data_IF_524490692228
#
_entry.id   IF_524490692228
#
_cell.length_a   1.000
_cell.length_b   1.000
_cell.length_c   1.000
_cell.angle_alpha   90.00
_cell.angle_beta   90.00
_cell.angle_gamma   90.00
#
_symmetry.space_group_name_H-M   'P 1'
#
loop_
_entity.id
_entity.type
_entity.pdbx_description
1 polymer ?
#
# COMPACT_ATOMS: atom_id res chain seq x y z
N UNK A 1 -58.54 9.66 -6.86
CA UNK A 1 -58.29 8.33 -7.37
C UNK A 1 -56.61 8.47 -7.58
N UNK A 2 -55.57 8.36 -6.86
CA UNK A 2 -55.19 7.27 -6.10
C UNK A 2 -54.59 6.53 -6.38
N UNK A 3 -53.03 6.27 -6.15
CA UNK A 3 -52.19 4.96 -6.12
C UNK A 3 -52.31 4.31 -7.13
N UNK A 4 -51.29 3.57 -8.13
CA UNK A 4 -50.05 2.02 -8.13
C UNK A 4 -48.84 2.53 -8.91
N UNK A 5 -48.14 3.44 -7.96
CA UNK A 5 -46.78 2.82 -8.12
C UNK A 5 -45.78 2.34 -7.25
N UNK A 6 -46.18 1.32 -7.02
CA UNK A 6 -45.33 0.48 -5.79
C UNK A 6 -45.11 -0.88 -6.13
N UNK A 7 -43.96 -1.58 -7.06
CA UNK A 7 -43.08 -2.17 -7.29
C UNK A 7 -41.89 -1.90 -7.56
N UNK A 8 -40.91 -1.58 -6.63
CA UNK A 8 -40.09 -1.81 -5.55
C UNK A 8 -40.02 -3.49 -5.94
N UNK A 9 -38.83 -3.58 -6.79
CA UNK A 9 -37.47 -4.61 -6.51
C UNK A 9 -35.96 -3.89 -6.33
N UNK A 10 -35.57 -4.40 -5.36
CA UNK A 10 -33.97 -3.94 -5.16
C UNK A 10 -32.92 -4.84 -6.41
N UNK A 11 -32.31 -3.55 -6.93
CA UNK A 11 -31.10 -4.02 -7.27
C UNK A 11 -30.00 -3.49 -6.41
N UNK A 12 -29.43 -3.75 -5.17
CA UNK A 12 -28.66 -2.98 -4.68
C UNK A 12 -27.03 -3.43 -5.26
N UNK A 13 -26.03 -2.78 -5.18
CA UNK A 13 -24.84 -2.65 -5.81
C UNK A 13 -23.84 -3.62 -4.58
N UNK A 14 -23.53 -5.18 -4.96
CA UNK A 14 -22.44 -5.94 -4.72
C UNK A 14 -21.06 -5.47 -4.60
N UNK A 15 -20.67 -4.55 -4.60
CA UNK A 15 -19.42 -4.43 -4.91
C UNK A 15 -18.72 -3.18 -3.68
N UNK A 16 -19.25 -3.20 -2.43
CA UNK A 16 -18.65 -2.02 -1.46
C UNK A 16 -18.35 -3.12 -0.39
N UNK A 17 -17.98 -4.38 -0.48
CA UNK A 17 -17.73 -5.14 1.03
C UNK A 17 -15.99 -5.96 0.88
N UNK A 18 -15.28 -5.09 0.12
CA UNK A 18 -13.87 -5.33 0.35
C UNK A 18 -13.23 -4.78 0.88
N UNK A 19 -13.41 -3.57 1.13
CA UNK A 19 -12.65 -2.28 1.62
C UNK A 19 -12.67 -2.13 3.51
N UNK A 20 -13.62 -3.17 4.21
CA UNK A 20 -13.43 -2.83 5.27
C UNK A 20 -13.32 -4.04 6.33
N UNK A 21 -12.79 -4.86 5.41
CA UNK A 21 -11.79 -5.64 5.68
C UNK A 21 -10.48 -5.82 6.66
N UNK A 22 -9.74 -4.39 6.21
CA UNK A 22 -8.52 -4.09 6.76
C UNK A 22 -8.41 -3.43 8.49
N UNK A 23 -9.63 -3.14 8.78
CA UNK A 23 -9.60 -2.98 10.61
C UNK A 23 -9.75 -4.03 11.84
N UNK A 24 -10.34 -5.20 11.13
CA UNK A 24 -11.00 -6.33 12.12
C UNK A 24 -9.71 -6.64 12.51
N UNK A 25 -8.49 -7.20 11.34
CA UNK A 25 -7.43 -7.98 12.12
C UNK A 25 -6.56 -7.11 13.33
N UNK A 26 -7.32 -6.72 14.43
CA UNK A 26 -6.22 -5.93 15.10
C UNK A 26 -6.11 -7.28 16.31
N UNK A 27 -4.44 -7.99 16.36
CA UNK A 27 -4.42 -9.04 16.92
C UNK A 27 -4.52 -8.60 18.34
N UNK A 28 -5.49 -8.74 19.42
CA UNK A 28 -5.29 -8.63 20.69
C UNK A 28 -4.79 -10.12 21.20
N UNK A 29 -3.14 -10.08 22.06
CA UNK A 29 -2.58 -10.88 22.83
C UNK A 29 -3.55 -11.65 23.68
N UNK A 30 -3.90 -12.64 23.39
CA UNK A 30 -4.74 -13.81 24.03
C UNK A 30 -3.83 -14.51 24.97
N UNK A 31 -3.46 -13.93 26.31
CA UNK A 31 -2.64 -14.35 27.09
C UNK A 31 -3.34 -15.87 28.02
N UNK A 32 -2.45 -16.96 27.32
CA UNK A 32 -3.05 -18.22 27.72
C UNK A 32 -2.69 -18.58 28.80
N UNK A 33 -2.81 -17.79 30.00
CA UNK A 33 -2.90 -18.32 31.91
C UNK A 33 -4.03 -19.47 31.59
N UNK A 34 -3.23 -20.34 32.23
CA UNK A 34 -4.36 -21.38 32.48
C UNK A 34 -4.76 -21.63 34.00
N UNK A 35 -6.19 -21.98 33.71
CA UNK A 35 -7.13 -21.68 35.33
C UNK A 35 -6.29 -22.54 36.51
N UNK A 36 -5.91 -21.62 37.70
CA UNK A 36 -4.88 -21.91 38.91
C UNK A 36 -6.23 -22.30 39.52
N UNK A 37 -7.08 -23.26 39.32
CA UNK A 37 -8.44 -23.96 40.23
C UNK A 37 -8.08 -25.80 40.27
N UNK A 38 -6.78 -25.64 40.65
CA UNK A 38 -6.41 -27.19 40.98
C UNK A 38 -6.04 -27.32 42.41
N UNK A 39 -7.41 -28.13 43.20
CA UNK A 39 -7.25 -27.92 44.58
C UNK A 39 -6.31 -29.03 45.47
N UNK A 40 -5.20 -29.62 44.74
CA UNK A 40 -3.89 -30.21 45.19
C UNK A 40 -2.93 -29.84 45.08
N UNK A 41 -1.78 -29.14 45.58
CA UNK A 41 -0.26 -29.02 44.69
C UNK A 41 0.15 -30.91 44.61
N UNK A 42 0.46 -30.74 43.58
CA UNK A 42 1.35 -31.87 42.77
C UNK A 42 2.74 -31.13 42.99
N UNK A 43 3.52 -31.88 44.31
CA UNK A 43 4.93 -31.44 43.87
C UNK A 43 5.70 -31.81 42.67
N UNK A 44 6.63 -30.78 42.22
CA UNK A 44 7.66 -30.84 41.36
C UNK A 44 8.43 -32.04 41.86
N UNK A 45 8.72 -32.62 40.76
CA UNK A 45 9.32 -34.23 40.22
C UNK A 45 11.16 -34.03 40.88
N UNK A 46 11.38 -32.62 40.84
CA UNK A 46 12.48 -32.27 40.95
C UNK A 46 13.03 -31.35 42.17
N UNK A 47 12.96 -31.85 43.24
CA UNK A 47 13.11 -31.24 45.02
C UNK A 47 12.94 -32.02 46.02
N UNK A 48 14.24 -33.23 45.89
CA UNK A 48 15.11 -33.85 47.23
C UNK A 48 16.27 -34.14 47.00
N UNK A 49 16.86 -34.34 47.88
CA UNK A 49 18.05 -35.03 48.07
C UNK A 49 19.40 -33.78 47.11
N UNK A 50 19.80 -32.46 48.18
CA UNK A 50 20.85 -32.64 48.24
C UNK A 50 20.99 -31.20 49.42
N UNK A 51 21.00 -31.63 50.61
CA UNK A 51 21.17 -30.74 51.61
C UNK A 51 22.07 -31.36 52.22
N UNK A 52 23.36 -31.89 52.09
CA UNK A 52 24.28 -32.15 52.41
C UNK A 52 25.77 -31.50 52.50
N UNK A 53 25.64 -30.26 52.87
CA UNK A 53 27.01 -29.97 53.02
C UNK A 53 26.94 -28.56 53.85
N UNK A 54 26.58 -28.26 54.78
CA UNK A 54 26.33 -27.09 55.71
C UNK A 54 27.90 -26.28 55.70
N UNK A 55 27.60 -25.07 56.42
CA UNK A 55 28.69 -24.47 56.47
C UNK A 55 29.58 -23.28 56.18
N UNK A 56 29.70 -22.38 55.18
CA UNK A 56 30.29 -21.10 55.56
C UNK A 56 29.75 -20.17 55.33
N UNK A 57 30.28 -19.11 55.62
CA UNK A 57 30.25 -17.49 55.59
C UNK A 57 28.58 -16.65 55.60
N UNK A 58 28.05 -16.11 56.48
CA UNK A 58 27.14 -15.15 56.03
C UNK A 58 27.91 -13.70 56.12
N UNK A 59 27.25 -12.87 55.10
CA UNK A 59 27.43 -11.11 54.79
C UNK A 59 27.15 -10.94 54.26
N UNK A 60 25.83 -9.25 53.88
CA UNK A 60 26.33 -8.50 52.81
C UNK A 60 26.23 -6.87 53.55
N UNK A 61 26.55 -5.70 52.28
CA UNK A 61 25.95 -5.45 51.47
C UNK A 61 26.83 -4.73 50.81
N UNK A 62 26.80 -3.87 49.56
CA UNK A 62 27.04 -2.36 49.32
C UNK A 62 27.38 -2.17 47.75
N UNK A 63 26.58 -1.35 47.11
CA UNK A 63 27.29 -0.04 46.26
C UNK A 63 28.09 0.16 45.51
N UNK A 64 27.54 0.23 44.23
CA UNK A 64 27.52 0.96 42.25
C UNK A 64 28.55 1.70 42.30
N UNK A 65 28.41 1.68 40.83
CA UNK A 65 28.94 3.12 40.12
C UNK A 65 30.31 2.78 38.52
N UNK A 66 30.05 3.40 38.00
CA UNK A 66 30.49 3.47 36.91
C UNK A 66 31.86 2.98 36.03
N UNK A 67 32.30 2.67 35.01
CA UNK A 67 31.93 3.64 34.02
C UNK A 67 32.51 3.23 32.35
N UNK A 68 31.59 4.02 31.82
CA UNK A 68 31.77 3.82 30.13
C UNK A 68 32.08 3.00 29.19
N UNK A 69 31.91 3.44 28.10
CA UNK A 69 32.62 2.67 26.26
C UNK A 69 32.66 1.26 26.26
N UNK A 70 32.04 1.30 25.21
CA UNK A 70 31.49 1.90 23.36
C UNK A 70 32.08 0.76 22.09
N UNK A 71 31.50 0.28 21.84
CA UNK A 71 31.13 -0.38 20.13
C UNK A 71 32.34 -0.65 19.58
N UNK A 72 32.44 -1.32 18.06
CA UNK A 72 32.37 -2.56 17.30
C UNK A 72 33.57 -3.05 16.57
N UNK A 73 33.38 -3.74 15.86
CA UNK A 73 33.73 -4.63 14.49
C UNK A 73 35.34 -4.49 14.57
N UNK A 74 36.10 -5.06 13.43
CA UNK A 74 35.77 -6.05 12.42
C UNK A 74 37.09 -6.30 11.99
N UNK A 75 37.27 -7.80 11.72
CA UNK A 75 37.62 -8.70 9.99
C UNK A 75 39.01 -8.09 10.15
N UNK A 76 39.90 -8.77 8.09
CA UNK A 76 40.67 -9.83 8.37
C UNK A 76 41.51 -9.23 7.31
N UNK A 77 42.73 -9.48 6.36
CA UNK A 77 42.39 -10.73 5.47
C UNK A 77 44.12 -12.14 5.70
N UNK A 78 43.74 -13.16 5.02
CA UNK A 78 44.21 -13.68 3.75
C UNK A 78 45.93 -13.11 3.06
N UNK A 79 46.85 -14.36 2.56
CA UNK A 79 46.34 -15.59 2.71
C UNK A 79 47.90 -15.88 1.66
N UNK A 80 48.05 -17.40 1.38
CA UNK A 80 49.34 -17.84 0.37
C UNK A 80 50.49 -18.50 0.95
N UNK A 81 50.20 -20.17 0.79
CA UNK A 81 51.02 -21.18 -0.11
C UNK A 81 52.44 -21.36 -0.01
N UNK A 82 52.73 -22.31 0.09
CA UNK A 82 53.21 -23.43 -1.18
C UNK A 82 53.94 -24.82 -0.73
N UNK A 83 54.25 -25.73 -0.82
CA UNK A 83 55.14 -26.72 -1.04
C UNK A 83 55.23 -28.12 -0.78
N UNK A 84 55.01 -29.43 -1.49
CA UNK A 84 55.53 -30.81 -1.73
C UNK A 84 56.39 -31.00 -2.28
N UNK A 85 57.37 -32.45 -2.24
CA UNK A 85 56.52 -33.64 -2.11
C UNK A 85 57.38 -34.56 -1.76
N UNK A 86 56.98 -36.06 -1.49
CA UNK A 86 57.50 -37.20 -2.01
C UNK A 86 58.10 -37.93 -0.36
N UNK A 87 58.21 -38.87 0.44
CA UNK A 87 58.69 -40.32 -0.16
C UNK A 87 57.54 -41.39 0.68
N UNK A 88 57.58 -42.91 -0.33
CA UNK A 88 56.74 -43.79 0.34
C UNK A 88 58.30 -44.71 0.45
N UNK A 89 57.64 -45.93 1.18
CA UNK A 89 56.52 -46.89 0.94
C UNK A 89 56.92 -47.56 2.39
N UNK A 90 55.85 -48.66 2.61
CA UNK A 90 55.20 -49.37 3.90
C UNK A 90 56.29 -50.97 4.01
N UNK A 91 56.29 -51.31 5.17
CA UNK A 91 55.58 -52.91 5.64
C UNK A 91 54.87 -52.68 6.94
N UNK A 92 53.78 -53.26 7.48
CA UNK A 92 53.08 -54.35 7.88
C UNK A 92 53.31 -53.93 9.74
N UNK A 93 52.07 -54.77 9.92
CA UNK A 93 51.99 -55.41 11.40
C UNK A 93 51.99 -54.32 12.74
N UNK A 94 50.62 -54.12 13.03
CA UNK A 94 50.10 -54.34 13.86
C UNK A 94 48.41 -54.07 14.21
N UNK A 95 48.06 -55.37 14.46
CA UNK A 95 45.97 -55.96 14.78
C UNK A 95 46.02 -55.16 16.37
N UNK A 96 44.65 -54.41 16.44
CA UNK A 96 43.89 -55.05 17.35
C UNK A 96 42.58 -55.88 16.54
N UNK A 97 41.93 -56.76 17.21
CA UNK A 97 41.00 -57.43 16.67
C UNK A 97 39.61 -56.54 17.15
N UNK A 98 38.08 -56.80 16.76
CA UNK A 98 37.27 -57.05 17.61
C UNK A 98 36.18 -56.11 16.50
N UNK A 99 34.48 -56.47 16.76
CA UNK A 99 34.33 -57.92 15.89
C UNK A 99 32.59 -57.63 15.38
N UNK A 100 32.98 -58.32 14.10
CA UNK A 100 31.46 -58.65 13.59
C UNK A 100 30.79 -57.83 12.78
N UNK A 101 30.95 -57.57 11.46
CA UNK A 101 30.17 -58.07 10.28
C UNK A 101 29.34 -58.70 10.55
N UNK A 102 27.88 -58.65 10.36
CA UNK A 102 26.88 -59.79 10.32
C UNK A 102 25.67 -59.29 9.37
N UNK A 103 26.11 -59.78 7.58
CA UNK A 103 25.32 -59.66 6.92
C UNK A 103 24.01 -60.68 7.11
N UNK A 104 23.41 -59.86 7.63
CA UNK A 104 21.93 -60.64 8.08
C UNK A 104 21.04 -59.36 6.79
N UNK A 105 21.11 -60.92 6.01
CA UNK A 105 20.17 -60.25 4.39
C UNK A 105 18.53 -60.14 5.16
N UNK A 106 18.44 -59.23 5.75
CA UNK A 106 17.17 -59.42 6.29
C UNK A 106 15.95 -58.87 5.28
N UNK A 107 15.12 -59.29 4.26
CA UNK A 107 14.13 -59.20 3.68
C UNK A 107 12.86 -58.72 4.26
N UNK A 108 13.47 -57.00 4.06
CA UNK A 108 12.24 -55.98 4.64
C UNK A 108 11.27 -56.21 4.24
N UNK A 109 10.65 -57.60 4.36
CA UNK A 109 9.10 -57.66 4.15
C UNK A 109 8.44 -56.24 4.94
N UNK A 110 7.76 -55.43 3.99
CA UNK A 110 7.46 -54.27 4.05
C UNK A 110 5.62 -54.28 4.71
N UNK A 111 5.74 -55.16 6.07
CA UNK A 111 4.75 -55.60 6.71
C UNK A 111 4.32 -53.88 6.87
N UNK A 112 3.14 -54.07 5.81
CA UNK A 112 2.33 -52.62 6.38
C UNK A 112 1.81 -52.41 7.50
N UNK A 113 1.89 -52.18 8.32
CA UNK A 113 2.15 -51.74 9.80
C UNK A 113 0.48 -51.03 9.81
N UNK A 114 -0.30 -51.69 10.32
CA UNK A 114 -1.55 -50.79 10.03
C UNK A 114 -1.81 -49.97 11.02
N UNK A 115 -1.54 -48.76 10.17
CA UNK A 115 -1.49 -47.67 10.89
C UNK A 115 -1.88 -47.10 12.24
N UNK A 116 -1.18 -47.06 13.62
CA UNK A 116 -1.51 -46.98 14.57
C UNK A 116 -2.29 -45.73 15.12
N UNK A 117 -2.94 -45.27 15.92
CA UNK A 117 -4.10 -43.74 16.02
C UNK A 117 -2.84 -42.27 16.18
N UNK A 118 -1.60 -42.81 17.02
CA UNK A 118 -0.43 -41.95 16.74
C UNK A 118 -0.43 -41.64 15.45
N UNK A 119 0.24 -42.31 14.73
CA UNK A 119 0.76 -42.08 13.42
C UNK A 119 -0.68 -41.66 11.62
N UNK A 120 -1.79 -41.64 12.22
CA UNK A 120 -2.49 -41.13 11.40
C UNK A 120 -2.42 -39.58 12.00
N UNK A 121 -2.83 -39.42 13.45
CA UNK A 121 -2.25 -37.36 14.05
C UNK A 121 -1.35 -37.23 12.90
N UNK A 122 0.34 -38.19 13.02
CA UNK A 122 1.47 -37.42 12.67
C UNK A 122 1.02 -37.01 11.41
N UNK A 123 0.18 -38.24 10.48
CA UNK A 123 0.13 -37.50 9.02
C UNK A 123 -0.64 -36.65 9.17
N UNK A 124 -1.55 -36.14 9.57
CA UNK A 124 -2.41 -35.27 9.83
C UNK A 124 -1.74 -33.29 10.06
N UNK A 125 -0.96 -33.42 11.38
CA UNK A 125 0.08 -32.88 11.54
C UNK A 125 1.14 -32.36 10.28
N UNK A 126 1.34 -33.30 9.88
CA UNK A 126 2.66 -33.10 8.49
C UNK A 126 1.47 -32.02 7.70
N UNK A 127 0.63 -32.75 7.34
CA UNK A 127 -0.10 -32.03 6.23
C UNK A 127 -0.66 -30.74 6.48
N UNK A 128 -1.54 -30.83 7.86
CA UNK A 128 -1.50 -29.05 8.20
C UNK A 128 -0.28 -27.84 8.15
N UNK A 129 0.97 -28.71 8.78
CA UNK A 129 2.34 -27.71 8.48
C UNK A 129 2.55 -27.62 6.75
N UNK A 130 2.19 -28.33 6.33
CA UNK A 130 2.58 -28.13 4.70
C UNK A 130 1.60 -27.88 4.06
N UNK A 131 0.25 -27.65 4.46
CA UNK A 131 -0.91 -26.53 4.06
C UNK A 131 -0.67 -25.08 4.38
N UNK A 132 0.13 -25.21 5.73
CA UNK A 132 0.43 -23.50 6.55
C UNK A 132 1.52 -22.87 5.61
N UNK A 133 2.29 -23.67 5.35
CA UNK A 133 3.81 -23.26 4.69
C UNK A 133 3.04 -23.00 2.93
N UNK A 134 2.86 -24.21 2.11
CA UNK A 134 2.11 -23.86 0.94
C UNK A 134 1.18 -22.05 1.20
N UNK A 135 0.53 -21.78 1.93
CA UNK A 135 -0.24 -20.90 1.79
C UNK A 135 0.69 -19.76 2.15
N UNK A 136 1.11 -19.73 3.54
CA UNK A 136 2.62 -18.50 3.56
C UNK A 136 3.45 -18.19 2.21
N UNK A 137 3.81 -18.99 1.49
CA UNK A 137 5.00 -18.94 0.13
C UNK A 137 3.44 -18.15 -0.73
N UNK A 138 2.82 -18.49 -1.03
CA UNK A 138 1.42 -18.31 -2.18
C UNK A 138 0.95 -16.78 -1.49
N UNK A 139 1.24 -16.64 -0.42
CA UNK A 139 1.13 -14.82 -0.02
C UNK A 139 2.37 -14.21 0.03
N UNK A 140 3.75 -14.58 0.50
CA UNK A 140 4.96 -14.07 0.35
C UNK A 140 4.93 -13.99 -1.02
N UNK A 141 5.07 -14.85 -2.43
CA UNK A 141 4.97 -14.16 -4.01
C UNK A 141 3.91 -13.49 -4.17
N UNK A 142 3.03 -13.74 -3.87
CA UNK A 142 2.23 -12.10 -4.42
C UNK A 142 2.27 -10.65 -3.08
N UNK A 143 2.65 -10.59 -2.50
CA UNK A 143 3.23 -9.43 -1.72
C UNK A 143 4.63 -9.03 -2.21
N UNK A 144 5.71 -10.26 -2.87
CA UNK A 144 6.85 -10.14 -3.71
C UNK A 144 6.54 -9.49 -4.93
N UNK A 145 5.37 -10.35 -5.72
CA UNK A 145 5.25 -9.73 -7.25
C UNK A 145 4.31 -8.63 -6.75
N UNK A 146 3.20 -7.70 -6.55
CA UNK A 146 2.55 -7.05 -5.92
C UNK A 146 4.07 -5.63 -5.62
N UNK A 147 5.08 -5.99 -4.97
CA UNK A 147 5.76 -4.95 -4.78
C UNK A 147 7.02 -4.79 -5.81
N UNK A 148 7.43 -6.03 -6.84
CA UNK A 148 8.26 -5.90 -7.89
C UNK A 148 7.48 -4.84 -8.83
N UNK A 149 5.81 -5.30 -8.87
CA UNK A 149 4.82 -4.13 -9.64
C UNK A 149 4.86 -2.87 -9.34
N UNK A 150 4.69 -2.50 -8.43
CA UNK A 150 5.22 -1.04 -7.29
C UNK A 150 6.07 -0.50 -7.65
N UNK A 151 7.04 -1.13 -7.42
CA UNK A 151 8.75 -1.21 -7.88
C UNK A 151 8.95 -0.31 -9.25
N UNK A 152 8.01 -1.38 -10.27
CA UNK A 152 8.23 -0.84 -11.76
C UNK A 152 7.08 0.50 -12.20
N UNK A 153 6.00 0.25 -11.57
CA UNK A 153 5.52 1.61 -11.90
C UNK A 153 5.96 2.96 -11.11
N UNK A 154 6.57 2.98 -10.05
CA UNK A 154 7.43 3.83 -9.33
C UNK A 154 8.67 4.33 -10.60
N UNK A 155 9.26 3.39 -10.82
CA UNK A 155 10.55 4.00 -11.93
C UNK A 155 9.70 4.54 -13.19
N UNK A 156 8.46 3.84 -13.37
CA UNK A 156 7.97 4.24 -14.88
C UNK A 156 7.28 5.77 -15.00
N UNK A 157 6.72 5.71 -13.44
CA UNK A 157 6.14 7.23 -13.08
C UNK A 157 7.22 8.65 -12.71
N UNK A 158 8.86 7.98 -12.15
CA UNK A 158 9.77 8.72 -11.84
C UNK A 158 10.35 8.78 -13.30
N UNK A 159 10.40 8.07 -14.36
CA UNK A 159 10.85 8.34 -15.67
C UNK A 159 9.97 9.38 -16.36
N UNK A 160 8.74 9.15 -16.40
CA UNK A 160 7.44 9.92 -17.48
C UNK A 160 7.50 11.37 -16.43
N UNK A 161 7.71 11.48 -14.97
CA UNK A 161 7.67 12.99 -14.33
C UNK A 161 9.09 13.50 -14.99
N UNK A 162 10.43 12.59 -14.88
CA UNK A 162 10.94 13.34 -15.60
C UNK A 162 11.19 14.41 -16.92
N UNK A 163 10.69 13.03 -17.45
CA UNK A 163 10.13 13.17 -18.94
C UNK A 163 9.10 14.32 -19.55
N UNK A 164 8.49 15.22 -18.26
CA UNK A 164 7.58 16.06 -18.29
C UNK A 164 7.70 17.35 -17.39
N UNK A 165 9.33 17.26 -16.76
CA UNK A 165 9.76 18.28 -16.20
C UNK A 165 10.03 19.23 -17.52
N UNK A 166 10.04 21.07 -17.07
CA UNK A 166 10.51 21.38 -18.28
C UNK A 166 11.85 21.81 -18.09
N UNK A 167 12.09 21.73 -19.43
CA UNK A 167 13.73 22.30 -19.35
C UNK A 167 13.92 23.35 -18.81
N UNK A 168 15.06 23.41 -18.25
CA UNK A 168 15.38 25.04 -17.34
C UNK A 168 15.40 26.25 -18.32
N UNK A 169 15.62 26.00 -19.31
CA UNK A 169 15.49 27.00 -20.59
C UNK A 169 14.01 27.95 -20.13
N UNK A 170 13.24 27.07 -20.29
CA UNK A 170 11.81 27.68 -19.97
C UNK A 170 11.36 28.07 -18.78
N UNK A 171 12.31 28.81 -18.14
CA UNK A 171 12.18 29.94 -17.40
C UNK A 171 10.87 29.39 -16.32
N UNK A 172 10.30 28.32 -16.21
CA UNK A 172 8.94 28.23 -15.63
C UNK A 172 9.48 28.02 -14.13
N UNK A 173 9.33 28.51 -12.59
CA UNK A 173 10.03 28.75 -11.59
C UNK A 173 8.61 27.62 -10.43
N UNK A 174 9.14 26.23 -11.00
CA UNK A 174 8.62 25.42 -10.47
C UNK A 174 8.48 25.08 -9.13
N UNK A 175 9.36 25.35 -7.97
CA UNK A 175 9.24 25.69 -6.74
C UNK A 175 7.96 26.60 -6.27
N UNK A 176 8.76 27.98 -6.77
CA UNK A 176 7.10 29.01 -6.43
C UNK A 176 5.90 28.32 -7.21
N UNK A 177 5.95 27.87 -8.05
CA UNK A 177 4.58 27.60 -9.15
C UNK A 177 3.70 26.43 -8.04
N UNK A 178 4.42 25.77 -7.90
CA UNK A 178 3.64 24.61 -7.23
C UNK A 178 3.18 24.69 -5.79
N UNK A 179 3.98 25.56 -5.38
CA UNK A 179 3.49 26.20 -4.10
C UNK A 179 2.36 27.31 -4.23
N UNK A 180 2.07 28.05 -5.41
CA UNK A 180 0.84 28.46 -5.49
C UNK A 180 -0.28 27.81 -6.10
N UNK A 181 -0.14 26.37 -6.43
CA UNK A 181 -1.13 25.63 -6.97
C UNK A 181 -1.07 25.09 -5.77
N UNK A 182 -0.66 24.43 -4.76
CA UNK A 182 -1.17 23.76 -3.18
C UNK A 182 -2.02 24.87 -2.73
N UNK A 183 -1.70 26.15 -2.40
CA UNK A 183 -2.62 27.66 -1.93
C UNK A 183 -3.24 27.49 -2.47
N UNK A 184 -3.28 27.57 -3.64
CA UNK A 184 -4.98 27.32 -4.47
C UNK A 184 -5.77 26.32 -4.14
N UNK A 185 -5.72 24.84 -4.30
CA UNK A 185 -6.21 24.18 -3.70
C UNK A 185 -6.63 24.34 -2.67
N UNK A 186 -5.79 24.71 -1.38
CA UNK A 186 -6.51 24.46 0.04
C UNK A 186 -7.19 26.35 -0.01
N UNK A 187 -7.07 27.05 -0.85
CA UNK A 187 -8.09 27.93 -0.69
C UNK A 187 -9.87 27.45 -1.19
N UNK A 188 -9.69 26.60 -2.41
CA UNK A 188 -10.91 25.57 -3.16
C UNK A 188 -11.61 24.94 -1.46
N UNK A 189 -10.19 24.12 -0.85
CA UNK A 189 -11.08 23.77 0.52
C UNK A 189 -11.63 24.25 1.40
N UNK A 190 -11.24 25.68 1.70
CA UNK A 190 -12.04 26.35 2.49
C UNK A 190 -13.55 26.83 1.80
N UNK A 191 -13.24 27.41 0.39
CA UNK A 191 -14.61 27.83 0.02
C UNK A 191 -15.71 26.92 -0.43
N UNK A 192 -15.29 25.47 -0.87
CA UNK A 192 -16.31 24.57 -0.42
C UNK A 192 -16.46 23.84 0.54
N UNK A 193 -15.77 24.11 2.20
CA UNK A 193 -16.23 24.11 3.58
C UNK A 193 -17.44 23.86 3.70
N UNK A 194 -18.57 24.39 3.37
CA UNK A 194 -20.01 24.29 3.94
C UNK A 194 -20.80 24.29 2.35
N UNK A 195 -20.24 23.31 1.62
CA UNK A 195 -20.95 23.03 0.46
C UNK A 195 -21.45 21.08 -0.07
N UNK A 196 -22.06 20.94 -0.67
CA UNK A 196 -22.18 19.12 -0.64
C UNK A 196 -20.62 18.46 -0.91
N UNK A 197 -20.54 17.31 -0.20
CA UNK A 197 -19.21 16.28 -0.37
C UNK A 197 -18.51 16.30 -1.43
N UNK A 198 -19.36 16.28 -2.43
CA UNK A 198 -18.79 16.13 -4.40
C UNK A 198 -17.87 17.23 -4.42
N UNK A 199 -18.64 18.86 -3.88
CA UNK A 199 -18.01 20.05 -4.18
C UNK A 199 -16.48 20.12 -2.87
N UNK A 200 -16.22 19.68 -1.90
CA UNK A 200 -15.59 19.69 -0.71
C UNK A 200 -14.32 18.61 -1.27
N UNK A 201 -14.49 17.37 -2.45
CA UNK A 201 -14.16 16.54 -3.36
C UNK A 201 -13.14 17.57 -4.37
N UNK A 202 -13.95 18.01 -5.28
CA UNK A 202 -13.93 18.63 -6.60
C UNK A 202 -13.11 19.89 -6.43
N UNK A 203 -13.88 21.00 -5.53
CA UNK A 203 -13.44 22.45 -5.89
C UNK A 203 -11.27 22.49 -5.33
N UNK A 204 -10.87 21.70 -4.69
CA UNK A 204 -9.94 22.11 -4.11
C UNK A 204 -8.89 21.27 -5.61
N UNK A 205 -9.28 20.56 -6.30
CA UNK A 205 -8.97 19.74 -7.12
C UNK A 205 -8.78 20.97 -8.44
N UNK A 206 -10.44 21.40 -8.34
CA UNK A 206 -10.56 22.00 -10.27
C UNK A 206 -9.44 23.79 -9.59
N UNK A 207 -9.72 24.20 -8.23
CA UNK A 207 -8.41 25.30 -8.54
C UNK A 207 -7.31 24.84 -8.53
N UNK A 208 -6.83 23.99 -8.08
CA UNK A 208 -5.52 23.80 -8.32
C UNK A 208 -5.20 23.46 -9.57
N UNK A 209 -6.01 22.52 -10.05
CA UNK A 209 -6.27 22.42 -11.53
C UNK A 209 -5.66 23.54 -12.71
N UNK A 210 -6.50 24.37 -12.24
CA UNK A 210 -6.97 25.59 -12.84
C UNK A 210 -5.53 26.97 -12.77
N UNK A 211 -5.00 26.73 -11.28
CA UNK A 211 -4.05 27.54 -10.89
C UNK A 211 -2.63 26.79 -11.96
N UNK A 212 -2.92 25.24 -11.94
CA UNK A 212 -1.45 24.75 -12.66
C UNK A 212 -1.37 25.25 -13.96
N UNK A 213 -2.66 25.17 -14.71
CA UNK A 213 -2.61 25.76 -15.67
C UNK A 213 -2.35 27.03 -16.19
N UNK A 214 -2.29 28.22 -14.82
CA UNK A 214 -1.94 29.24 -15.33
C UNK A 214 -1.02 29.61 -14.83
N UNK A 215 -0.01 29.15 -13.82
CA UNK A 215 1.25 29.50 -13.13
C UNK A 215 2.16 28.58 -13.63
N UNK A 216 1.92 27.27 -14.25
CA UNK A 216 2.88 26.52 -15.12
C UNK A 216 2.35 25.56 -16.55
N UNK A 217 2.08 26.83 -17.18
CA UNK A 217 1.50 26.59 -18.46
C UNK A 217 2.61 25.57 -19.79
N UNK A 218 3.64 25.48 -19.51
CA UNK A 218 3.97 24.47 -20.55
C UNK A 218 4.04 23.61 -19.85
N UNK A 219 4.15 23.04 -17.96
CA UNK A 219 4.36 21.58 -17.63
C UNK A 219 2.76 20.84 -17.77
N UNK A 220 1.90 22.17 -18.09
CA UNK A 220 0.62 21.43 -18.25
C UNK A 220 0.14 21.20 -19.50
N UNK A 221 1.09 21.79 -20.17
CA UNK A 221 0.76 21.20 -22.14
C UNK A 221 1.67 19.88 -21.88
N UNK A 222 2.58 19.99 -21.67
CA UNK A 222 3.39 18.48 -21.97
C UNK A 222 2.58 17.44 -21.06
N UNK A 223 2.18 17.40 -19.63
CA UNK A 223 1.29 16.50 -19.15
C UNK A 223 -0.27 16.30 -19.98
N UNK A 224 -0.71 17.50 -20.42
CA UNK A 224 -1.74 17.16 -21.37
C UNK A 224 -1.29 16.36 -22.44
N UNK A 225 -0.29 16.34 -23.50
CA UNK A 225 -0.06 15.52 -24.35
C UNK A 225 -0.16 14.26 -23.83
N UNK A 226 0.79 13.87 -22.86
CA UNK A 226 0.83 12.03 -22.35
C UNK A 226 -0.59 11.99 -22.07
N UNK A 227 -1.36 12.53 -21.54
CA UNK A 227 -2.08 12.36 -20.77
C UNK A 227 -3.33 11.73 -22.26
N UNK A 228 -3.57 12.76 -23.44
CA UNK A 228 -3.73 12.25 -24.55
C UNK A 228 -3.18 11.51 -25.55
N UNK A 229 -1.72 10.83 -25.43
CA UNK A 229 -0.94 9.79 -25.81
C UNK A 229 -1.95 8.25 -25.17
N UNK A 230 -2.04 8.57 -24.00
CA UNK A 230 -2.39 7.42 -22.84
C UNK A 230 -3.88 6.96 -23.70
N UNK A 231 -4.90 7.81 -23.77
CA UNK A 231 -5.99 8.00 -23.95
C UNK A 231 -6.69 7.61 -25.30
N UNK A 232 -5.64 8.25 -26.47
CA UNK A 232 -5.17 7.32 -27.63
C UNK A 232 -5.61 5.50 -27.67
N UNK A 233 -4.93 5.41 -26.74
CA UNK A 233 -4.35 3.61 -26.91
C UNK A 233 -5.93 3.01 -26.95
N UNK A 234 -7.02 3.67 -26.34
CA UNK A 234 -8.45 3.24 -25.92
C UNK A 234 -9.57 3.85 -27.12
N UNK A 235 -9.88 3.77 -27.71
CA UNK A 235 -10.54 4.92 -28.99
C UNK A 235 -11.85 5.09 -28.50
N UNK A 236 -12.63 4.70 -27.32
CA UNK A 236 -13.24 4.77 -26.70
C UNK A 236 -13.52 6.00 -25.98
N UNK A 237 -12.43 6.31 -25.67
CA UNK A 237 -12.00 7.33 -24.67
C UNK A 237 -11.76 8.46 -25.24
N UNK A 238 -10.85 8.57 -26.18
CA UNK A 238 -10.26 9.47 -27.13
C UNK A 238 -11.62 10.13 -27.89
N UNK A 239 -12.29 9.17 -28.39
CA UNK A 239 -13.82 10.15 -29.29
C UNK A 239 -14.73 10.83 -28.08
N UNK A 240 -14.93 9.90 -26.69
CA UNK A 240 -15.46 11.01 -25.51
C UNK A 240 -14.96 12.18 -25.48
N UNK A 241 -13.84 12.19 -25.48
CA UNK A 241 -12.54 13.70 -25.44
C UNK A 241 -13.25 14.39 -26.18
N UNK A 242 -13.16 14.45 -27.03
CA UNK A 242 -12.80 14.95 -28.92
C UNK A 242 -14.58 15.50 -28.53
N UNK A 243 -15.49 15.01 -28.48
CA UNK A 243 -16.72 15.00 -28.24
C UNK A 243 -16.91 15.96 -27.50
N UNK A 244 -16.75 15.76 -25.88
CA UNK A 244 -16.52 16.40 -24.53
C UNK A 244 -15.94 18.13 -25.04
N UNK A 245 -14.61 17.80 -25.53
CA UNK A 245 -14.05 19.14 -25.96
C UNK A 245 -14.92 20.15 -27.09
N UNK A 246 -15.34 20.00 -28.10
CA UNK A 246 -16.37 20.26 -29.17
C UNK A 246 -17.23 20.83 -28.67
N UNK A 247 -18.12 19.97 -27.09
CA UNK A 247 -19.25 20.65 -27.01
C UNK A 247 -19.31 21.66 -25.82
N UNK A 248 -17.39 22.23 -25.11
CA UNK A 248 -17.46 22.82 -24.89
C UNK A 248 -17.01 24.22 -25.28
N UNK A 249 -16.17 24.19 -26.63
CA UNK A 249 -15.92 24.87 -27.65
C UNK A 249 -17.35 25.61 -28.23
N UNK A 250 -18.30 24.97 -28.36
CA UNK A 250 -19.77 24.99 -29.28
C UNK A 250 -20.38 25.65 -27.91
N UNK A 251 -20.43 25.77 -26.48
CA UNK A 251 -20.85 26.16 -25.53
C UNK A 251 -20.55 27.22 -25.30
N UNK A 252 -19.15 27.06 -24.95
CA UNK A 252 -18.43 29.06 -24.75
C UNK A 252 -19.03 30.22 -25.93
N UNK A 253 -18.76 29.56 -26.78
CA UNK A 253 -19.51 29.95 -28.32
C UNK A 253 -20.63 30.57 -27.92
N UNK A 254 -21.87 29.87 -28.01
CA UNK A 254 -23.48 30.08 -27.71
C UNK A 254 -23.01 31.29 -26.76
N UNK A 255 -22.43 30.84 -25.33
CA UNK A 255 -22.52 31.32 -24.03
C UNK A 255 -22.20 33.36 -24.61
N UNK A 256 -21.30 33.38 -25.33
CA UNK A 256 -20.87 34.55 -25.48
C UNK A 256 -21.75 34.91 -26.88
N UNK A 257 -22.22 34.53 -27.80
CA UNK A 257 -23.58 34.96 -28.84
C UNK A 257 -24.69 35.67 -27.69
N UNK A 258 -24.93 34.53 -26.82
CA UNK A 258 -26.06 35.20 -25.72
C UNK A 258 -25.86 36.09 -24.96
N UNK A 259 -24.50 36.87 -24.75
CA UNK A 259 -24.78 37.31 -23.53
C UNK A 259 -24.62 38.91 -24.32
N UNK A 260 -24.12 38.63 -25.69
CA UNK A 260 -24.16 40.05 -26.49
C UNK A 260 -25.63 40.43 -26.89
N UNK A 261 -26.14 39.39 -26.90
CA UNK A 261 -27.84 39.50 -27.80
C UNK A 261 -28.69 39.71 -26.06
N UNK A 262 -28.21 39.50 -25.27
CA UNK A 262 -28.59 39.93 -23.53
C UNK A 262 -28.67 40.98 -23.57
N UNK A 263 -27.15 41.83 -23.84
CA UNK A 263 -26.71 42.79 -23.98
C UNK A 263 -27.16 44.15 -24.32
N UNK A 264 -28.01 43.69 -25.83
CA UNK A 264 -28.25 44.53 -26.86
C UNK A 264 -30.05 44.56 -26.27
N UNK A 265 -30.56 43.28 -26.07
CA UNK A 265 -32.19 43.18 -25.84
C UNK A 265 -32.37 43.93 -24.02
N UNK A 266 -31.04 44.45 -23.65
CA UNK A 266 -31.07 45.60 -21.91
C UNK A 266 -31.36 46.83 -22.47
N UNK A 267 -30.17 47.33 -23.88
CA UNK A 267 -30.24 48.85 -24.26
C UNK A 267 -31.30 48.81 -25.05
N UNK A 268 -32.38 47.73 -25.54
CA UNK A 268 -32.94 47.95 -26.22
C UNK A 268 -34.50 48.47 -25.54
N UNK A 269 -34.45 47.61 -24.63
CA UNK A 269 -35.56 48.07 -23.11
C UNK A 269 -35.30 48.70 -22.39
N UNK A 270 -34.69 49.65 -22.27
CA UNK A 270 -33.86 50.81 -21.33
C UNK A 270 -34.47 51.55 -22.13
N UNK A 271 -34.23 51.71 -23.50
CA UNK A 271 -34.86 52.64 -24.36
C UNK A 271 -36.16 52.95 -24.54
N UNK A 272 -36.96 51.64 -24.92
CA UNK A 272 -38.65 51.29 -24.60
C UNK A 272 -39.10 52.05 -23.30
N UNK A 273 -38.50 51.68 -22.44
CA UNK A 273 -39.22 52.22 -21.14
C UNK A 273 -39.28 53.94 -21.23
N UNK A 274 -37.92 54.24 -21.38
CA UNK A 274 -37.49 55.63 -21.77
C UNK A 274 -38.85 56.51 -22.94
N UNK A 275 -38.85 55.94 -23.99
CA UNK A 275 -39.49 56.29 -24.80
C UNK A 275 -41.23 56.43 -24.50
N UNK A 276 -41.55 54.98 -23.36
CA UNK A 276 -43.04 55.08 -23.27
C UNK A 276 -42.77 55.90 -21.93
N UNK A 277 -42.47 56.14 -21.20
CA UNK A 277 -42.51 57.61 -20.12
C UNK A 277 -42.45 58.77 -20.38
N UNK A 278 -41.59 58.90 -21.70
CA UNK A 278 -41.82 59.99 -22.48
C UNK A 278 -43.14 60.54 -22.94
N UNK A 279 -43.14 59.55 -23.71
CA UNK A 279 -44.61 59.26 -24.25
C UNK A 279 -45.90 59.31 -23.49
N UNK A 280 -46.30 58.50 -22.08
CA UNK A 280 -46.89 59.14 -21.17
C UNK A 280 -46.63 60.46 -20.90
N UNK A 281 -45.81 61.32 -20.60
CA UNK A 281 -45.77 62.34 -19.99
C UNK A 281 -46.08 63.23 -21.19
N UNK A 282 -45.83 63.40 -22.33
CA UNK A 282 -46.36 63.92 -23.48
C UNK A 282 -47.79 63.69 -23.45
N UNK A 283 -48.65 63.06 -23.17
CA UNK A 283 -50.15 62.75 -23.52
C UNK A 283 -50.94 63.05 -22.37
N UNK A 284 -50.48 63.43 -21.38
CA UNK A 284 -50.83 64.24 -20.30
C UNK A 284 -50.34 64.59 -18.96
N UNK A 285 -50.89 65.85 -18.63
CA UNK A 285 -50.65 66.28 -17.62
C UNK A 285 -49.59 65.98 -16.43
#
# INVERSE_FOLDING_TARGET
>A
MAARVLLQRRVAPLTAAVLVGTVAFYPRTAHAEAPSDRQYPRKPIYDDDFDVLALRAKAAPTTATTTAAALPTATPPSPTEEALPATTPVPAAAAPSSPFESTTTTTTVLRTRAPTPTDRLASQIRLARLFVYAQACTVEDAVNGAMARAFALEQSFTSTVASLAPARESGEKLMPGLIYVLVAGMAGSIVARNRNVLLRGAAPLALGLGAAWTVLPVTMGNVSGLVWEYEKRVPAVADAHLRTREGVERGVYMARVHADLAQRKVYEGVREAREALEGWVRKGK
#
